data_IF_246565441331
#
_entry.id   IF_246565441331
#
_cell.length_a   1.000
_cell.length_b   1.000
_cell.length_c   1.000
_cell.angle_alpha   90.00
_cell.angle_beta   90.00
_cell.angle_gamma   90.00
#
_symmetry.space_group_name_H-M   'P 1'
#
loop_
_entity.id
_entity.type
_entity.pdbx_description
1 polymer ?
#
# COMPACT_ATOMS: atom_id res chain seq x y z
N UNK A 1 2.57 -16.73 21.37
CA UNK A 1 2.01 -15.64 20.60
C UNK A 1 0.87 -15.22 20.68
N UNK A 2 1.02 -14.05 21.22
CA UNK A 2 -0.76 -13.54 21.66
C UNK A 2 -1.86 -13.14 20.42
N UNK A 3 -2.74 -12.82 20.31
CA UNK A 3 -3.67 -12.69 19.18
C UNK A 3 -3.93 -11.29 18.73
N UNK A 4 -2.61 -10.08 19.13
CA UNK A 4 -2.81 -8.75 18.66
C UNK A 4 -1.62 -8.90 17.21
N UNK A 5 -1.64 -9.61 16.74
CA UNK A 5 -0.78 -9.28 15.52
C UNK A 5 -1.91 -8.38 14.20
N UNK A 6 -3.22 -8.79 14.23
CA UNK A 6 -3.45 -8.28 13.22
C UNK A 6 -3.90 -6.90 12.91
N UNK A 7 -3.80 -6.15 14.27
CA UNK A 7 -4.11 -5.01 14.48
C UNK A 7 -2.89 -4.34 14.03
N UNK A 8 -2.00 -4.55 13.91
CA UNK A 8 -0.42 -4.01 13.71
C UNK A 8 -0.47 -4.04 11.72
N UNK A 9 -1.23 -5.12 11.51
CA UNK A 9 -1.69 -5.30 9.81
C UNK A 9 -2.64 -4.18 9.43
N UNK A 10 -3.72 -3.54 10.00
CA UNK A 10 -4.60 -2.78 9.94
C UNK A 10 -3.68 -1.38 9.20
N UNK A 11 -3.27 -0.94 10.96
CA UNK A 11 -2.22 -0.10 10.91
C UNK A 11 -1.29 0.41 9.70
N UNK A 12 -0.51 -0.83 8.92
CA UNK A 12 0.31 -0.43 8.13
C UNK A 12 -0.50 -0.72 6.57
N UNK A 13 -1.79 -0.45 6.71
CA UNK A 13 -2.73 0.08 5.65
C UNK A 13 -3.17 -1.29 5.11
N UNK A 14 -3.18 -2.47 5.49
CA UNK A 14 -3.52 -4.01 4.88
C UNK A 14 -4.83 -3.93 4.63
N UNK A 15 -5.25 -4.28 3.32
CA UNK A 15 -6.80 -3.83 3.78
C UNK A 15 -7.16 -5.57 3.92
N UNK A 16 -8.80 -5.71 4.39
CA UNK A 16 -9.17 -6.45 5.35
C UNK A 16 -9.55 -7.88 4.53
N UNK A 17 -9.39 -7.93 2.57
CA UNK A 17 -8.86 -8.98 2.05
C UNK A 17 -7.24 -9.40 2.38
N UNK A 18 -6.40 -8.64 2.43
CA UNK A 18 -4.94 -9.04 2.81
C UNK A 18 -5.07 -9.20 3.96
N UNK A 19 -6.09 -8.87 4.89
CA UNK A 19 -5.70 -9.72 6.87
C UNK A 19 -6.58 -10.98 6.56
N UNK A 20 -7.56 -11.26 6.33
CA UNK A 20 -7.91 -12.57 5.86
C UNK A 20 -7.17 -13.35 4.95
N UNK A 21 -6.07 -12.90 3.80
CA UNK A 21 -5.00 -13.78 3.05
C UNK A 21 -4.03 -14.59 3.95
N UNK A 22 -3.50 -13.42 4.61
CA UNK A 22 -2.55 -13.49 5.92
C UNK A 22 -2.91 -14.49 7.17
N UNK A 23 -4.71 -14.29 7.66
CA UNK A 23 -4.92 -15.44 8.03
C UNK A 23 -4.94 -16.63 8.49
N UNK A 24 -5.40 -16.99 6.66
CA UNK A 24 -5.43 -18.38 5.96
C UNK A 24 -3.97 -18.86 5.96
N UNK A 25 -3.21 -18.23 6.08
CA UNK A 25 -1.38 -18.72 5.76
C UNK A 25 -1.01 -19.49 7.08
N UNK A 26 -0.95 -20.72 6.90
CA UNK A 26 -0.34 -21.33 8.27
C UNK A 26 1.09 -21.35 8.75
N UNK A 27 2.18 -20.99 7.43
CA UNK A 27 3.14 -21.39 7.42
C UNK A 27 4.07 -19.80 7.92
N UNK A 28 5.19 -19.76 8.54
CA UNK A 28 5.74 -18.33 8.82
C UNK A 28 6.43 -17.66 7.70
N UNK A 29 7.36 -18.70 6.66
CA UNK A 29 7.40 -18.21 5.82
C UNK A 29 7.23 -18.01 4.15
N UNK A 30 5.54 -18.14 4.50
CA UNK A 30 4.47 -17.73 3.16
C UNK A 30 3.62 -16.22 3.69
N UNK A 31 3.92 -16.32 5.16
CA UNK A 31 3.00 -15.45 5.53
C UNK A 31 4.39 -14.09 5.47
N UNK A 32 5.35 -14.39 5.55
CA UNK A 32 6.64 -12.94 5.16
C UNK A 32 6.87 -12.48 3.83
N UNK A 33 6.74 -13.70 2.95
CA UNK A 33 6.72 -13.49 1.40
C UNK A 33 5.34 -12.83 1.19
N UNK A 34 4.29 -13.16 1.61
CA UNK A 34 3.13 -12.46 1.03
C UNK A 34 3.38 -11.20 1.48
N UNK A 35 4.23 -10.56 3.07
CA UNK A 35 4.16 -9.13 3.41
C UNK A 35 4.88 -8.49 2.79
N UNK A 36 6.04 -9.15 1.86
CA UNK A 36 7.31 -8.65 1.03
C UNK A 36 6.30 -8.37 -0.42
N UNK A 37 5.36 -8.99 -0.75
CA UNK A 37 4.91 -8.72 -1.91
C UNK A 37 3.78 -7.34 -1.73
N UNK A 38 3.00 -7.33 -0.41
CA UNK A 38 2.34 -6.55 -0.12
C UNK A 38 2.74 -5.12 0.06
N UNK A 39 4.05 -5.28 0.90
CA UNK A 39 4.51 -3.53 0.57
C UNK A 39 5.50 -3.03 -0.59
N UNK A 40 5.47 -4.36 -1.51
CA UNK A 40 5.50 -4.08 -3.22
C UNK A 40 4.64 -3.03 -3.91
N UNK A 41 3.44 -3.61 -3.60
CA UNK A 41 1.96 -3.16 -3.92
C UNK A 41 1.25 -1.94 -3.76
N UNK A 42 1.73 -1.73 -2.12
CA UNK A 42 2.02 -0.30 -1.26
C UNK A 42 2.66 0.69 -2.48
N UNK A 43 4.29 0.45 -2.38
CA UNK A 43 5.22 0.82 -3.05
C UNK A 43 4.78 1.42 -4.21
N UNK A 44 4.00 0.33 -4.97
CA UNK A 44 3.38 0.36 -6.48
C UNK A 44 2.37 1.98 -6.56
N UNK A 45 1.54 1.56 -5.61
CA UNK A 45 0.38 2.76 -5.68
C UNK A 45 0.47 4.06 -5.02
N UNK A 46 2.16 3.99 -4.05
CA UNK A 46 2.33 5.46 -4.11
C UNK A 46 3.21 6.02 -5.23
N UNK A 47 3.83 5.08 -5.89
CA UNK A 47 4.48 5.70 -7.20
C UNK A 47 3.06 5.99 -8.26
N UNK A 48 2.34 5.35 -8.33
CA UNK A 48 1.22 5.79 -9.12
C UNK A 48 0.48 7.26 -8.99
N UNK A 49 0.20 7.22 -7.08
CA UNK A 49 -0.45 8.48 -6.97
C UNK A 49 0.51 9.99 -7.48
N UNK A 50 2.01 9.46 -7.12
CA UNK A 50 2.53 10.32 -7.39
C UNK A 50 3.08 10.91 -8.41
N UNK A 51 2.99 9.70 -9.60
CA UNK A 51 2.49 10.41 -10.91
C UNK A 51 1.56 11.33 -11.31
N UNK A 52 0.32 10.61 -10.42
CA UNK A 52 -1.30 11.88 -10.78
C UNK A 52 -0.63 13.16 -10.29
N UNK A 53 -0.36 13.20 -9.32
CA UNK A 53 0.49 14.59 -8.50
C UNK A 53 0.68 14.99 -9.65
N UNK A 54 2.36 14.59 -9.94
CA UNK A 54 3.29 15.76 -10.96
C UNK A 54 2.22 15.20 -12.36
N UNK A 55 1.26 15.28 -12.83
CA UNK A 55 0.59 15.24 -13.74
C UNK A 55 -0.23 16.55 -13.54
N UNK A 56 -1.01 16.85 -12.23
CA UNK A 56 -1.77 18.04 -11.40
C UNK A 56 -1.45 18.90 -11.75
N UNK A 57 0.21 18.76 -11.27
CA UNK A 57 0.90 19.97 -10.82
C UNK A 57 1.15 20.63 -12.07
N UNK A 58 1.59 19.66 -13.12
CA UNK A 58 1.90 20.16 -14.34
C UNK A 58 0.75 21.26 -14.97
N UNK A 59 -0.20 20.28 -14.94
CA UNK A 59 -2.02 21.24 -15.42
C UNK A 59 -1.72 22.76 -14.72
N UNK A 60 -1.53 22.53 -13.35
CA UNK A 60 -1.82 23.68 -12.12
C UNK A 60 -0.49 24.56 -12.63
N UNK A 61 0.60 24.42 -13.02
CA UNK A 61 1.23 25.32 -13.52
C UNK A 61 1.54 26.01 -14.87
N UNK A 62 0.87 25.43 -15.56
CA UNK A 62 0.35 25.19 -16.84
C UNK A 62 -0.76 26.70 -16.98
N UNK A 63 -1.48 26.29 -16.40
CA UNK A 63 -2.89 27.16 -16.04
C UNK A 63 -2.61 28.77 -15.26
N UNK A 64 -1.45 28.39 -14.29
CA UNK A 64 -0.67 29.29 -13.46
C UNK A 64 -0.19 30.63 -14.72
N UNK A 65 0.46 29.98 -15.41
CA UNK A 65 1.54 30.74 -16.94
C UNK A 65 0.67 31.34 -18.11
N UNK A 66 -0.70 31.30 -18.04
CA UNK A 66 -1.22 31.20 -18.80
C UNK A 66 -2.31 32.30 -18.78
N UNK A 67 -1.97 32.99 -17.88
CA UNK A 67 -2.79 34.43 -17.18
C UNK A 67 -1.75 35.57 -16.76
#
# INVERSE_FOLDING_TARGET
>A
MGPESWKSLVDVGCSAECIEQYKRLTDDEQRFLYLRQYRRCLLNKIHDKQQQLDRLDYLLHQLKKGG
#
